data_IF_367007849506
#
_entry.id   IF_367007849506
#
_cell.length_a   1.000
_cell.length_b   1.000
_cell.length_c   1.000
_cell.angle_alpha   90.00
_cell.angle_beta   90.00
_cell.angle_gamma   90.00
#
_symmetry.space_group_name_H-M   'P 1'
#
loop_
_entity.id
_entity.type
_entity.pdbx_description
1 polymer ?
#
# COMPACT_ATOMS: atom_id res chain seq x y z
N UNK A 1 -46.96 4.36 -25.33
CA UNK A 1 -48.37 4.46 -25.77
C UNK A 1 -48.19 3.56 -27.13
N UNK A 2 -49.45 2.44 -27.10
CA UNK A 2 -49.57 1.70 -28.21
C UNK A 2 -50.49 1.88 -28.32
N UNK A 3 -51.14 2.55 -30.00
CA UNK A 3 -52.50 2.51 -30.33
C UNK A 3 -52.40 1.71 -31.74
N UNK A 4 -53.56 0.70 -31.54
CA UNK A 4 -54.41 -0.62 -32.52
C UNK A 4 -55.45 0.11 -33.22
N UNK A 5 -55.60 0.14 -34.46
CA UNK A 5 -56.67 0.62 -35.16
C UNK A 5 -57.18 -0.49 -36.16
N UNK A 6 -58.38 -0.70 -35.96
CA UNK A 6 -59.21 -2.09 -36.67
C UNK A 6 -60.47 -1.33 -36.96
N UNK A 7 -60.57 -1.56 -38.47
CA UNK A 7 -62.23 -1.02 -39.17
C UNK A 7 -62.58 -2.39 -40.16
N UNK A 8 -63.76 -2.60 -39.64
CA UNK A 8 -64.70 -3.74 -39.92
C UNK A 8 -66.10 -2.95 -40.18
N UNK A 9 -67.03 -3.67 -41.02
CA UNK A 9 -68.85 -3.28 -41.18
C UNK A 9 -69.27 -3.44 -40.43
N UNK A 10 -69.11 -4.66 -39.44
CA UNK A 10 -69.35 -4.58 -38.48
C UNK A 10 -68.98 -4.08 -36.71
N UNK A 11 -69.47 -2.60 -36.25
CA UNK A 11 -69.21 -2.24 -35.59
C UNK A 11 -69.04 -3.05 -34.07
N UNK A 12 -69.83 -3.80 -33.95
CA UNK A 12 -69.26 -5.05 -32.22
C UNK A 12 -68.20 -5.82 -33.07
N UNK A 13 -67.98 -6.63 -34.45
CA UNK A 13 -66.87 -7.26 -34.36
C UNK A 13 -65.63 -6.63 -34.57
N UNK A 14 -65.62 -5.35 -34.82
CA UNK A 14 -64.65 -4.28 -34.72
C UNK A 14 -63.69 -4.01 -33.23
N UNK A 15 -64.88 -3.71 -32.54
CA UNK A 15 -65.03 -3.69 -30.90
C UNK A 15 -64.20 -5.33 -30.51
N UNK A 16 -64.84 -6.61 -30.67
CA UNK A 16 -64.53 -7.28 -30.17
C UNK A 16 -63.05 -8.12 -30.80
N UNK A 17 -62.38 -7.64 -31.65
CA UNK A 17 -61.15 -8.01 -32.36
C UNK A 17 -59.96 -7.34 -31.49
N UNK A 18 -60.58 -5.93 -31.48
CA UNK A 18 -59.40 -4.87 -30.73
C UNK A 18 -58.97 -5.67 -28.95
N UNK A 19 -60.37 -5.87 -28.38
CA UNK A 19 -60.45 -6.01 -27.69
C UNK A 19 -59.66 -7.74 -27.49
N UNK A 20 -60.21 -8.73 -28.07
CA UNK A 20 -59.16 -9.75 -28.22
C UNK A 20 -57.97 -9.78 -28.39
N UNK A 21 -57.78 -8.94 -29.15
CA UNK A 21 -55.91 -8.58 -29.61
C UNK A 21 -55.50 -7.81 -28.56
N UNK A 22 -56.10 -6.73 -27.99
CA UNK A 22 -55.61 -6.53 -26.39
C UNK A 22 -55.39 -7.56 -25.37
N UNK A 23 -56.05 -8.15 -25.20
CA UNK A 23 -56.35 -9.59 -24.34
C UNK A 23 -55.22 -10.80 -24.53
N UNK A 24 -55.09 -11.18 -25.73
CA UNK A 24 -54.01 -12.02 -26.51
C UNK A 24 -52.38 -11.08 -26.34
N UNK A 25 -52.39 -10.17 -26.41
CA UNK A 25 -50.97 -9.35 -26.43
C UNK A 25 -50.38 -9.26 -24.93
N UNK A 26 -51.96 -8.84 -23.65
CA UNK A 26 -51.23 -9.07 -22.52
C UNK A 26 -51.01 -10.42 -22.47
N UNK A 27 -51.70 -11.53 -23.02
CA UNK A 27 -51.66 -12.98 -22.37
C UNK A 27 -49.67 -13.08 -23.22
N UNK A 28 -49.33 -12.73 -24.44
CA UNK A 28 -48.46 -12.98 -24.96
C UNK A 28 -47.08 -12.22 -24.38
N UNK A 29 -47.31 -10.95 -23.93
CA UNK A 29 -46.48 -10.15 -23.31
C UNK A 29 -46.01 -10.48 -21.72
N UNK A 30 -46.78 -11.10 -21.01
CA UNK A 30 -46.74 -11.59 -19.69
C UNK A 30 -45.98 -12.77 -20.32
N UNK A 31 -46.13 -14.38 -21.04
CA UNK A 31 -45.34 -15.09 -21.14
C UNK A 31 -44.46 -14.70 -21.77
N UNK A 32 -43.81 -13.72 -22.74
CA UNK A 32 -42.56 -13.54 -23.23
C UNK A 32 -41.58 -12.57 -22.15
N UNK A 33 -42.32 -11.95 -21.32
CA UNK A 33 -41.59 -10.97 -19.94
C UNK A 33 -41.26 -12.12 -18.86
N UNK A 34 -41.90 -13.42 -19.00
CA UNK A 34 -41.67 -14.53 -17.74
C UNK A 34 -40.73 -15.09 -17.67
N UNK A 35 -39.58 -14.01 -16.97
CA UNK A 35 -38.55 -15.02 -16.85
C UNK A 35 -37.99 -15.85 -15.61
N UNK A 36 -38.61 -16.58 -16.10
CA UNK A 36 -39.19 -18.33 -14.75
C UNK A 36 -37.51 -18.92 -14.88
N UNK A 37 -36.97 -18.96 -15.60
CA UNK A 37 -35.61 -19.54 -15.45
C UNK A 37 -34.20 -18.38 -14.81
N UNK A 38 -34.57 -17.27 -15.04
CA UNK A 38 -33.70 -16.13 -14.12
C UNK A 38 -33.74 -16.24 -12.72
N UNK A 39 -35.11 -16.59 -12.54
CA UNK A 39 -35.07 -16.68 -10.82
C UNK A 39 -34.54 -17.71 -9.99
N UNK A 40 -34.48 -18.94 -11.11
CA UNK A 40 -33.84 -20.27 -10.44
C UNK A 40 -32.03 -19.75 -10.68
N UNK A 41 -31.81 -19.10 -11.83
CA UNK A 41 -30.29 -18.86 -11.99
C UNK A 41 -30.25 -18.06 -10.70
N UNK A 42 -30.30 -17.36 -9.93
CA UNK A 42 -30.42 -16.39 -8.78
C UNK A 42 -29.76 -17.25 -7.50
N UNK A 43 -31.09 -17.73 -7.63
CA UNK A 43 -31.19 -19.23 -6.12
C UNK A 43 -30.01 -19.85 -6.11
N UNK A 44 -29.74 -20.65 -7.41
CA UNK A 44 -28.07 -21.43 -7.39
C UNK A 44 -27.31 -20.39 -7.13
N UNK A 45 -27.17 -19.66 -7.52
CA UNK A 45 -25.50 -18.83 -7.31
C UNK A 45 -25.50 -18.20 -6.25
N UNK A 46 -26.84 -17.70 -5.51
CA UNK A 46 -26.92 -17.17 -3.93
C UNK A 46 -26.62 -18.38 -2.86
N UNK A 47 -26.79 -19.97 -3.34
CA UNK A 47 -26.46 -20.93 -2.28
C UNK A 47 -25.40 -21.38 -3.01
N UNK A 48 -24.78 -21.27 -4.09
CA UNK A 48 -23.05 -21.09 -4.75
C UNK A 48 -22.09 -20.10 -3.70
N UNK A 49 -22.43 -18.85 -3.65
CA UNK A 49 -21.27 -17.75 -2.96
C UNK A 49 -22.02 -18.02 -1.69
N UNK A 50 -22.56 -18.55 -1.26
CA UNK A 50 -23.22 -18.70 0.56
C UNK A 50 -21.89 -19.62 1.24
N UNK A 51 -21.75 -21.09 0.49
CA UNK A 51 -21.09 -21.83 0.54
C UNK A 51 -19.59 -21.46 0.59
N UNK A 52 -19.37 -20.85 -0.48
CA UNK A 52 -18.14 -20.48 -1.07
C UNK A 52 -17.73 -18.95 0.41
N UNK A 53 -18.43 -18.41 0.71
CA UNK A 53 -18.49 -17.52 1.72
C UNK A 53 -18.31 -18.60 3.15
N UNK A 54 -19.05 -19.62 3.13
CA UNK A 54 -18.92 -19.99 5.02
C UNK A 54 -17.22 -20.99 4.57
N UNK A 55 -16.63 -21.47 3.93
CA UNK A 55 -15.62 -21.97 3.16
C UNK A 55 -14.56 -20.75 3.80
N UNK A 56 -14.66 -19.97 3.17
CA UNK A 56 -13.65 -18.56 3.07
C UNK A 56 -13.70 -18.55 4.85
N UNK A 57 -14.05 -18.39 5.37
CA UNK A 57 -14.64 -17.94 7.10
C UNK A 57 -14.42 -19.30 7.82
N UNK A 58 -14.72 -20.12 7.01
CA UNK A 58 -13.74 -21.63 8.01
C UNK A 58 -11.99 -21.67 7.82
N UNK A 59 -12.12 -21.20 6.78
CA UNK A 59 -10.40 -21.06 6.28
C UNK A 59 -9.79 -20.07 7.39
N UNK A 60 -10.38 -18.92 7.07
CA UNK A 60 -9.75 -17.60 7.88
C UNK A 60 -9.78 -17.84 9.66
N UNK A 61 -10.90 -18.59 9.54
CA UNK A 61 -11.02 -18.97 11.99
C UNK A 61 -9.82 -19.78 11.83
N UNK A 62 -9.80 -21.08 11.09
CA UNK A 62 -9.22 -22.13 11.59
C UNK A 62 -7.39 -21.93 11.12
N UNK A 63 -7.09 -20.31 10.45
CA UNK A 63 -5.78 -20.04 10.31
C UNK A 63 -5.82 -18.85 11.64
N UNK A 64 -6.75 -18.42 12.11
CA UNK A 64 -6.63 -17.79 12.80
C UNK A 64 -6.71 -18.44 14.73
N UNK A 65 -6.62 -19.61 14.51
CA UNK A 65 -6.76 -20.19 15.34
C UNK A 65 -5.51 -21.03 15.76
N UNK A 66 -4.98 -21.14 14.60
CA UNK A 66 -4.13 -22.37 14.46
C UNK A 66 -2.42 -21.46 14.53
N UNK A 67 -2.86 -20.10 14.54
CA UNK A 67 -1.54 -19.11 14.46
C UNK A 67 -1.90 -18.23 15.86
N UNK A 68 -3.04 -18.08 16.26
CA UNK A 68 -3.42 -17.16 17.59
C UNK A 68 -3.52 -15.89 17.55
N UNK A 69 -3.74 -15.48 16.18
CA UNK A 69 -3.89 -14.15 15.28
C UNK A 69 -4.42 -13.36 16.13
N UNK A 70 -5.53 -13.51 17.51
CA UNK A 70 -5.91 -12.69 18.32
C UNK A 70 -5.27 -11.67 18.35
N UNK A 71 -4.03 -11.58 18.78
CA UNK A 71 -3.25 -10.46 18.70
C UNK A 71 -1.82 -10.38 17.91
N UNK A 72 -2.21 -10.30 16.68
CA UNK A 72 -1.39 -10.38 15.65
C UNK A 72 -0.70 -9.06 15.52
N UNK A 73 -1.25 -7.87 15.39
CA UNK A 73 -1.14 -5.93 15.57
C UNK A 73 -0.42 -5.94 17.31
N UNK A 74 -0.80 -6.17 18.40
CA UNK A 74 0.12 -6.00 19.56
C UNK A 74 1.15 -6.66 19.36
N UNK A 75 1.76 -8.44 18.53
CA UNK A 75 2.84 -9.11 18.79
C UNK A 75 3.76 -8.62 17.85
N UNK A 76 3.08 -8.05 16.95
CA UNK A 76 3.79 -7.24 15.83
C UNK A 76 4.33 -5.68 16.71
N UNK A 77 3.89 -4.72 17.68
CA UNK A 77 3.79 -3.88 18.00
C UNK A 77 5.24 -3.79 18.94
N UNK A 78 5.39 -5.17 19.81
CA UNK A 78 5.32 -5.54 20.70
C UNK A 78 7.19 -6.22 20.14
N UNK A 79 7.16 -6.89 19.50
CA UNK A 79 8.18 -7.40 18.49
C UNK A 79 9.12 -6.18 18.27
N UNK A 80 8.20 -4.89 17.82
CA UNK A 80 9.24 -3.56 16.83
C UNK A 80 9.60 -3.08 18.19
N UNK A 81 9.12 -3.22 19.30
CA UNK A 81 9.37 -2.23 20.51
C UNK A 81 10.34 -2.68 21.27
N UNK A 82 10.72 -4.21 21.00
CA UNK A 82 12.07 -5.07 21.47
C UNK A 82 12.99 -5.30 19.89
N UNK A 83 12.68 -4.82 19.30
CA UNK A 83 13.92 -4.99 18.04
C UNK A 83 14.60 -3.65 18.75
N UNK A 84 13.78 -2.45 18.61
CA UNK A 84 14.01 -0.70 18.85
C UNK A 84 15.16 -0.52 20.14
N UNK A 85 14.46 -1.37 21.11
CA UNK A 85 15.58 -1.57 22.31
C UNK A 85 16.46 -2.37 22.66
N UNK A 86 16.66 -3.28 21.76
CA UNK A 86 18.11 -4.08 21.42
C UNK A 86 18.65 -3.14 20.38
N UNK A 87 18.31 -3.11 19.85
CA UNK A 87 19.08 -2.23 18.71
C UNK A 87 20.03 -0.60 19.31
N UNK A 88 19.06 -0.47 20.10
CA UNK A 88 19.35 0.71 21.26
C UNK A 88 20.53 0.42 22.44
N UNK A 89 20.19 -0.80 23.04
CA UNK A 89 21.42 -1.67 23.90
C UNK A 89 22.46 -2.00 22.90
N UNK A 90 22.19 -2.52 21.29
CA UNK A 90 23.58 -3.09 20.83
C UNK A 90 24.51 -2.02 20.82
N UNK A 91 23.83 -0.82 20.11
CA UNK A 91 24.82 0.59 19.74
C UNK A 91 25.65 1.07 21.14
N UNK A 92 24.79 1.31 21.95
CA UNK A 92 25.11 1.43 23.46
C UNK A 92 26.78 0.26 24.06
N UNK A 93 25.99 -0.85 24.11
CA UNK A 93 27.51 -1.67 23.96
C UNK A 93 28.62 -1.55 23.28
N UNK A 94 28.38 -1.31 22.01
CA UNK A 94 29.64 -1.13 20.84
C UNK A 94 30.58 0.34 21.16
N UNK A 95 29.67 1.34 21.82
CA UNK A 95 30.12 2.64 22.20
C UNK A 95 30.78 2.22 23.35
N UNK A 96 29.96 1.42 24.72
CA UNK A 96 31.27 1.30 25.75
C UNK A 96 32.37 0.24 25.30
N UNK A 97 32.41 -0.55 24.82
CA UNK A 97 33.34 -1.72 23.88
C UNK A 97 34.62 -0.64 23.42
N UNK A 98 33.96 0.80 22.53
CA UNK A 98 35.26 1.69 22.44
C UNK A 98 36.06 2.19 23.04
N UNK A 99 35.09 2.82 23.75
CA UNK A 99 35.56 3.55 25.12
C UNK A 99 36.51 2.71 26.10
N UNK A 100 36.24 1.80 26.40
CA UNK A 100 36.92 0.71 27.21
C UNK A 100 38.16 0.39 27.10
N UNK A 101 37.96 -0.07 25.82
CA UNK A 101 39.51 0.02 24.75
C UNK A 101 40.28 1.17 24.13
N UNK A 102 39.54 1.90 23.79
CA UNK A 102 40.63 3.23 23.89
C UNK A 102 41.20 3.61 25.52
N UNK A 103 40.20 3.25 26.79
CA UNK A 103 40.96 3.42 28.12
C UNK A 103 42.35 2.55 27.88
N UNK A 104 41.61 1.36 28.01
CA UNK A 104 43.19 0.33 27.98
C UNK A 104 44.50 0.57 26.78
N UNK A 105 44.08 0.99 25.73
CA UNK A 105 45.22 1.93 25.15
C UNK A 105 46.14 2.70 25.59
N UNK A 106 45.44 3.77 26.51
CA UNK A 106 46.00 4.78 26.91
C UNK A 106 46.51 4.22 28.05
N UNK A 107 46.24 3.44 29.24
CA UNK A 107 46.74 2.56 30.31
C UNK A 107 48.07 1.74 29.90
N UNK A 108 47.77 1.28 28.95
CA UNK A 108 49.22 0.39 27.87
C UNK A 108 50.01 1.22 27.58
N UNK A 109 50.40 2.49 27.33
CA UNK A 109 51.29 3.07 27.12
C UNK A 109 51.78 3.97 28.13
N UNK A 110 50.81 4.17 29.26
CA UNK A 110 51.23 4.84 30.35
C UNK A 110 52.43 4.16 30.87
N UNK A 111 51.88 2.52 31.52
CA UNK A 111 52.74 1.53 31.73
C UNK A 111 53.98 1.56 30.48
N UNK A 112 54.38 1.76 29.48
CA UNK A 112 55.23 1.36 28.58
C UNK A 112 56.49 2.74 29.32
N UNK A 113 55.68 3.65 29.75
CA UNK A 113 56.67 5.08 30.46
C UNK A 113 56.96 4.89 31.81
N UNK A 114 56.58 3.68 32.50
CA UNK A 114 56.63 3.65 33.89
C UNK A 114 57.67 2.59 34.61
N UNK A 115 58.61 3.26 34.79
CA UNK A 115 59.79 2.39 35.97
C UNK A 115 59.21 1.29 36.68
N UNK A 116 59.96 0.10 35.93
CA UNK A 116 58.97 -1.20 36.63
C UNK A 116 59.26 -0.86 38.71
N UNK A 117 60.89 -0.73 38.94
CA UNK A 117 61.18 -0.03 40.35
C UNK A 117 61.71 1.61 40.04
N UNK A 118 61.52 1.93 41.56
CA UNK A 118 61.95 2.92 42.03
C UNK A 118 63.03 2.62 43.20
N UNK A 119 63.64 3.70 43.50
CA UNK A 119 64.78 3.76 44.96
C UNK A 119 63.32 4.32 45.97
N UNK A 120 63.37 3.17 46.35
CA UNK A 120 62.87 3.80 48.12
C UNK A 120 62.97 4.79 48.83
N UNK A 121 64.85 4.95 49.13
CA UNK A 121 64.79 5.44 50.04
C UNK A 121 66.72 4.95 50.12
N UNK A 122 67.91 6.10 49.57
CA UNK A 122 68.94 5.81 49.88
C UNK A 122 69.11 5.80 51.62
N UNK A 123 69.53 4.94 52.61
CA UNK A 123 69.37 5.13 53.95
C UNK A 123 71.33 4.86 54.25
N UNK A 124 71.95 5.90 54.47
CA UNK A 124 73.53 6.27 54.76
C UNK A 124 73.17 4.79 55.59
N UNK A 125 74.19 3.79 55.63
CA UNK A 125 73.91 3.23 56.90
C UNK A 125 75.55 3.20 57.44
N UNK A 126 75.42 4.73 58.64
CA UNK A 126 76.68 4.48 59.46
C UNK A 126 76.85 3.76 60.09
N UNK A 127 77.96 2.46 60.33
CA UNK A 127 78.17 2.04 61.48
C UNK A 127 78.57 2.35 62.87
N UNK A 128 77.68 3.14 63.34
CA UNK A 128 77.21 3.78 64.73
C UNK A 128 77.92 2.97 66.06
N UNK A 129 78.06 1.65 65.48
CA UNK A 129 78.06 1.02 67.01
C UNK A 129 80.02 0.80 66.59
N UNK A 130 79.96 0.45 65.46
CA UNK A 130 81.11 0.18 65.48
C UNK A 130 82.62 1.49 65.54
N UNK A 131 81.55 2.73 65.37
CA UNK A 131 82.71 3.87 65.79
C UNK A 131 82.69 4.73 66.98
N UNK A 132 81.45 4.03 67.76
CA UNK A 132 81.18 4.08 69.33
C UNK A 132 82.78 3.40 69.84
N UNK A 133 82.44 2.25 69.37
CA UNK A 133 83.83 1.11 69.56
C UNK A 133 85.09 1.96 69.19
N UNK A 134 85.37 2.41 68.27
CA UNK A 134 86.64 2.33 68.01
C UNK A 134 86.80 3.78 69.12
N UNK A 135 86.06 4.85 68.94
CA UNK A 135 86.59 5.89 69.59
C UNK A 135 86.62 5.31 70.94
N UNK A 136 85.95 4.95 71.46
CA UNK A 136 86.24 4.15 73.22
C UNK A 136 87.72 3.47 73.25
N UNK A 137 87.99 2.65 72.02
CA UNK A 137 89.38 2.37 72.24
C UNK A 137 90.32 3.40 71.74
N UNK A 138 90.30 4.48 70.86
CA UNK A 138 91.38 5.23 71.33
C UNK A 138 91.42 6.68 72.16
N UNK A 139 90.56 6.09 73.56
CA UNK A 139 90.39 6.92 74.73
C UNK A 139 91.44 6.35 75.50
N UNK A 140 91.37 4.92 75.30
CA UNK A 140 91.76 3.57 76.31
C UNK A 140 93.47 3.55 75.97
N UNK A 141 93.76 4.04 74.55
CA UNK A 141 94.94 3.78 74.08
C UNK A 141 95.99 4.92 74.36
N UNK A 142 95.13 6.38 74.12
CA UNK A 142 95.53 7.56 74.38
C UNK A 142 95.79 7.40 75.84
N UNK A 143 95.02 7.33 76.90
CA UNK A 143 95.41 6.82 78.05
C UNK A 143 96.60 6.28 78.57
N UNK A 144 96.41 5.01 78.34
CA UNK A 144 97.67 4.23 77.87
C UNK A 144 98.98 4.40 77.58
N UNK A 145 99.14 5.60 76.84
CA UNK A 145 99.73 5.82 76.57
C UNK A 145 100.50 7.07 77.23
N UNK A 146 99.47 7.83 78.00
CA UNK A 146 99.92 8.99 78.64
C UNK A 146 100.44 8.36 80.44
N UNK A 147 100.27 7.03 80.32
CA UNK A 147 100.85 6.13 81.54
C UNK A 147 101.96 5.77 81.23
N UNK A 148 101.97 4.92 80.23
CA UNK A 148 104.08 4.30 79.63
C UNK A 148 104.66 5.97 79.67
N UNK A 149 103.95 6.99 79.13
CA UNK A 149 105.19 7.77 79.40
C UNK A 149 105.05 8.92 80.63
N UNK A 150 104.78 8.04 81.57
CA UNK A 150 104.84 9.00 83.13
C UNK A 150 106.32 7.84 83.26
N UNK A 151 106.14 6.95 82.73
CA UNK A 151 107.35 5.76 83.20
C UNK A 151 108.46 5.79 82.54
N UNK A 152 108.65 5.58 81.32
CA UNK A 152 109.14 4.88 80.12
C UNK A 152 109.16 6.41 79.30
N UNK A 153 110.68 6.69 78.44
CA UNK A 153 110.87 7.49 77.54
C UNK A 153 109.79 7.50 76.22
N UNK A 154 109.52 8.20 75.54
CA UNK A 154 109.17 8.42 74.46
C UNK A 154 109.60 7.01 73.39
N UNK A 155 111.11 7.15 73.22
CA UNK A 155 111.60 6.22 72.52
C UNK A 155 111.27 4.67 72.87
N UNK A 156 110.83 4.27 74.26
CA UNK A 156 110.97 3.05 74.67
C UNK A 156 109.98 2.01 73.72
N UNK A 157 110.20 0.59 73.16
CA UNK A 157 109.29 -0.09 72.44
C UNK A 157 108.28 0.01 73.02
N UNK A 158 107.51 -0.21 74.23
CA UNK A 158 105.87 -0.20 74.72
C UNK A 158 105.37 0.80 74.24
N UNK A 159 105.74 2.19 74.59
CA UNK A 159 105.67 3.64 74.02
C UNK A 159 104.97 3.18 72.81
N UNK A 160 106.11 3.35 71.95
CA UNK A 160 106.08 2.83 70.61
C UNK A 160 104.90 2.45 69.61
N UNK A 161 104.71 0.84 70.14
CA UNK A 161 103.98 0.57 70.33
C UNK A 161 102.30 0.62 70.20
N UNK A 162 101.83 1.06 71.58
CA UNK A 162 100.70 1.79 71.73
C UNK A 162 100.77 3.11 70.87
N UNK A 163 101.69 3.86 70.01
CA UNK A 163 101.89 4.86 69.58
C UNK A 163 101.01 4.32 68.32
N UNK A 164 102.17 3.02 67.87
CA UNK A 164 101.04 2.57 66.41
C UNK A 164 99.89 2.01 66.43
N UNK A 165 99.55 1.48 67.57
CA UNK A 165 97.85 1.35 67.75
C UNK A 165 97.03 2.27 67.84
N UNK A 166 97.75 3.32 67.95
CA UNK A 166 96.72 4.87 68.08
C UNK A 166 96.38 5.06 66.37
N UNK A 167 97.74 5.10 66.12
CA UNK A 167 97.97 5.53 64.71
C UNK A 167 97.01 4.74 63.24
N UNK A 168 96.66 3.41 63.90
CA UNK A 168 96.00 2.37 63.21
C UNK A 168 94.47 2.51 63.67
N UNK A 169 94.22 2.71 65.13
CA UNK A 169 93.04 3.07 65.21
C UNK A 169 91.92 4.25 64.51
N UNK A 170 93.07 5.30 64.45
CA UNK A 170 92.99 6.31 63.90
C UNK A 170 92.64 6.10 62.53
N UNK A 171 93.54 5.77 61.96
CA UNK A 171 93.22 5.50 60.27
C UNK A 171 91.92 5.03 59.74
N UNK A 172 91.79 3.71 61.00
CA UNK A 172 90.75 2.85 60.72
C UNK A 172 89.38 3.79 61.44
N UNK A 173 89.38 4.42 62.19
CA UNK A 173 88.22 5.35 62.24
C UNK A 173 87.64 6.36 60.72
N UNK A 174 88.96 7.21 60.29
CA UNK A 174 88.67 7.64 59.29
C UNK A 174 88.36 7.15 58.30
N UNK A 175 88.72 5.80 58.19
CA UNK A 175 88.45 4.88 57.03
C UNK A 175 86.55 4.79 56.85
N UNK A 176 86.08 4.34 58.42
CA UNK A 176 84.88 3.89 58.89
C UNK A 176 84.09 5.43 58.62
N UNK A 177 84.46 6.37 59.13
CA UNK A 177 83.86 8.24 59.08
C UNK A 177 83.94 8.11 57.23
N UNK A 178 84.65 8.10 56.47
CA UNK A 178 84.31 8.08 55.27
C UNK A 178 83.80 7.31 54.31
N UNK A 179 83.47 5.98 54.77
CA UNK A 179 82.93 4.37 54.11
C UNK A 179 81.35 5.04 54.72
N UNK A 180 81.04 5.99 53.46
CA UNK A 180 79.39 5.84 53.91
C UNK A 180 78.23 4.53 52.78
N UNK A 181 78.23 4.00 53.21
CA UNK A 181 77.27 2.85 52.64
C UNK A 181 76.17 2.81 52.58
N UNK A 182 75.57 3.58 51.23
CA UNK A 182 74.51 4.08 50.96
C UNK A 182 73.91 2.82 50.39
N UNK A 183 72.77 2.10 50.92
CA UNK A 183 72.08 1.03 50.49
C UNK A 183 71.09 1.47 50.34
N UNK A 184 70.63 1.50 48.73
CA UNK A 184 69.89 1.50 47.95
C UNK A 184 69.01 0.29 47.22
N UNK A 185 67.82 0.66 48.57
CA UNK A 185 66.80 -0.47 48.65
C UNK A 185 65.66 -0.22 46.99
N UNK A 186 66.14 -0.89 45.52
CA UNK A 186 65.03 -0.91 44.82
C UNK A 186 63.60 -1.73 45.06
N UNK A 187 62.49 -0.40 45.18
CA UNK A 187 60.63 -1.23 45.24
C UNK A 187 60.03 -0.65 44.13
N UNK A 188 59.45 -2.33 44.06
CA UNK A 188 58.38 -2.04 43.48
C UNK A 188 57.63 -0.62 42.73
N UNK A 189 57.01 0.10 41.88
CA UNK A 189 57.27 1.23 41.73
C UNK A 189 55.20 0.92 41.55
N UNK A 190 54.70 1.52 43.01
CA UNK A 190 53.25 1.64 43.46
C UNK A 190 52.59 2.11 42.33
N UNK A 191 52.42 3.09 41.40
CA UNK A 191 51.91 3.98 40.69
C UNK A 191 51.99 2.67 38.92
N UNK A 192 53.02 1.86 38.86
CA UNK A 192 53.11 1.19 38.28
C UNK A 192 51.75 0.10 38.20
N UNK A 193 51.70 -0.41 39.62
CA UNK A 193 50.83 -1.47 40.06
C UNK A 193 49.38 -0.95 40.16
N UNK A 194 49.37 0.01 40.30
CA UNK A 194 47.93 0.93 40.16
C UNK A 194 47.39 0.98 38.62
N UNK A 195 48.33 1.35 38.26
CA UNK A 195 47.98 1.38 36.77
C UNK A 195 47.74 0.17 35.84
N UNK A 196 48.28 -1.14 36.79
CA UNK A 196 48.62 -2.45 35.94
C UNK A 196 47.09 -3.19 36.47
N UNK A 197 46.98 -2.68 37.56
CA UNK A 197 45.22 -3.11 38.22
C UNK A 197 44.26 -2.57 37.81
N UNK A 198 44.37 -1.61 37.67
CA UNK A 198 43.03 -0.57 36.24
C UNK A 198 43.18 -0.99 35.25
N UNK A 199 44.60 -1.84 34.19
CA UNK A 199 44.46 -2.09 32.74
C UNK A 199 43.73 -3.59 32.85
N UNK A 200 44.07 -4.75 34.21
CA UNK A 200 43.34 -5.79 34.25
C UNK A 200 41.96 -5.37 34.31
N UNK A 201 41.49 -4.69 35.36
CA UNK A 201 39.78 -4.33 35.39
C UNK A 201 39.25 -4.41 34.16
N UNK A 202 39.90 -3.00 33.45
CA UNK A 202 39.48 -2.40 32.18
C UNK A 202 39.16 -3.70 30.96
N UNK A 203 40.13 -4.70 31.09
CA UNK A 203 40.50 -5.91 29.83
C UNK A 203 39.18 -6.86 30.55
N UNK A 204 38.85 -7.13 31.76
CA UNK A 204 37.90 -7.52 32.30
C UNK A 204 36.38 -6.99 31.45
N UNK A 205 36.28 -5.68 31.73
CA UNK A 205 35.44 -4.91 31.01
C UNK A 205 34.79 -5.25 30.01
N UNK A 206 36.18 -4.79 29.04
CA UNK A 206 35.87 -5.32 27.73
C UNK A 206 35.70 -6.68 28.02
N UNK A 207 35.85 -7.77 28.02
CA UNK A 207 35.33 -9.61 28.26
C UNK A 207 34.04 -9.71 28.10
N UNK A 208 33.47 -8.28 29.33
CA UNK A 208 32.22 -8.82 29.79
C UNK A 208 31.13 -7.71 28.82
N UNK A 209 31.60 -7.03 28.03
CA UNK A 209 31.24 -6.42 27.07
C UNK A 209 30.63 -6.41 26.40
N UNK A 210 31.89 -7.59 25.35
CA UNK A 210 31.73 -8.08 24.17
C UNK A 210 30.95 -9.75 24.49
N UNK A 211 31.28 -9.97 25.34
CA UNK A 211 29.93 -11.31 26.06
C UNK A 211 28.02 -10.90 25.78
N UNK A 212 28.29 -9.41 26.29
CA UNK A 212 27.00 -8.52 26.19
C UNK A 212 26.45 -8.54 25.15
N UNK A 213 27.38 -7.93 24.07
CA UNK A 213 27.20 -7.27 22.71
C UNK A 213 26.79 -8.98 21.84
N UNK A 214 27.51 -9.54 22.06
CA UNK A 214 27.06 -10.70 21.52
C UNK A 214 25.80 -11.53 21.14
N UNK A 215 25.56 -11.66 22.94
CA UNK A 215 24.03 -11.93 23.40
C UNK A 215 22.86 -11.02 23.49
N UNK A 216 23.35 -9.38 23.23
CA UNK A 216 22.22 -9.15 22.49
C UNK A 216 22.16 -8.64 20.76
N UNK A 217 23.39 -9.29 20.57
CA UNK A 217 23.16 -9.26 18.59
C UNK A 217 22.31 -10.69 18.44
N UNK A 218 22.62 -11.89 19.03
CA UNK A 218 21.54 -13.10 19.11
C UNK A 218 19.79 -12.66 19.34
N UNK A 219 19.94 -12.02 20.49
CA UNK A 219 18.49 -11.31 20.77
C UNK A 219 17.78 -10.84 19.20
N UNK A 220 18.50 -9.66 18.86
CA UNK A 220 18.41 -8.85 17.87
C UNK A 220 18.07 -9.62 16.63
N UNK A 221 18.65 -10.79 16.12
CA UNK A 221 18.85 -11.43 14.89
C UNK A 221 16.90 -12.22 15.07
N UNK A 222 17.07 -13.23 16.18
CA UNK A 222 16.15 -13.30 16.68
C UNK A 222 14.70 -13.04 16.36
N UNK A 223 14.57 -11.59 16.61
CA UNK A 223 13.90 -10.64 16.72
C UNK A 223 13.37 -10.17 15.07
N UNK A 224 14.92 -9.93 14.60
CA UNK A 224 14.41 -9.78 13.06
C UNK A 224 13.91 -10.86 12.32
N UNK A 225 14.26 -11.95 12.63
CA UNK A 225 13.58 -12.96 12.25
C UNK A 225 12.19 -13.26 12.49
N UNK A 226 11.50 -13.14 13.77
CA UNK A 226 10.13 -12.90 14.07
C UNK A 226 9.18 -11.94 13.54
N UNK A 227 9.91 -10.80 12.93
CA UNK A 227 9.48 -9.36 12.39
C UNK A 227 9.43 -10.12 11.11
N UNK A 228 10.26 -10.51 10.34
CA UNK A 228 9.77 -11.01 8.88
C UNK A 228 8.74 -12.26 8.80
N UNK A 229 8.53 -12.99 10.21
CA UNK A 229 7.62 -14.43 10.01
C UNK A 229 6.07 -13.38 10.19
N UNK A 230 6.04 -12.55 11.10
CA UNK A 230 4.60 -11.89 11.03
C UNK A 230 4.17 -11.15 10.44
N UNK A 231 5.30 -10.54 9.34
CA UNK A 231 5.22 -9.56 8.30
C UNK A 231 4.51 -11.03 7.25
N UNK A 232 4.91 -11.81 6.81
CA UNK A 232 4.25 -12.96 6.21
C UNK A 232 3.03 -13.31 6.45
N UNK A 233 2.89 -13.40 7.99
CA UNK A 233 1.31 -14.01 8.90
C UNK A 233 0.60 -12.80 8.40
N UNK A 234 0.95 -11.22 8.54
CA UNK A 234 0.21 -10.56 8.35
C UNK A 234 -0.62 -10.37 7.31
N UNK A 235 0.36 -10.61 5.92
CA UNK A 235 -0.05 -10.42 4.34
C UNK A 235 -1.36 -11.57 4.18
N UNK A 236 -0.72 -12.87 4.79
CA UNK A 236 -1.37 -13.97 4.55
C UNK A 236 -3.10 -14.19 5.20
N UNK A 237 -2.61 -13.73 6.49
CA UNK A 237 -4.29 -12.77 6.90
C UNK A 237 -4.80 -12.02 6.11
N UNK A 238 -4.36 -10.76 6.05
CA UNK A 238 -5.11 -9.91 5.12
C UNK A 238 -5.94 -10.19 3.99
N UNK A 239 -4.96 -10.93 3.13
CA UNK A 239 -5.45 -12.24 1.53
C UNK A 239 -6.51 -12.96 2.17
N UNK A 240 -6.74 -13.69 3.39
CA UNK A 240 -7.74 -14.37 4.02
C UNK A 240 -8.90 -13.62 3.98
N UNK A 241 -8.93 -12.12 5.06
CA UNK A 241 -9.85 -11.38 5.32
C UNK A 241 -10.45 -10.37 3.73
N UNK A 242 -9.67 -10.45 2.77
CA UNK A 242 -10.29 -9.81 1.44
C UNK A 242 -10.85 -11.08 0.66
N UNK A 243 -11.02 -12.50 1.30
CA UNK A 243 -11.31 -13.45 0.36
C UNK A 243 -12.33 -13.69 0.82
N UNK A 244 -13.18 -13.51 2.39
CA UNK A 244 -13.93 -13.63 3.09
C UNK A 244 -14.97 -12.50 2.55
N UNK A 245 -14.43 -10.70 2.45
CA UNK A 245 -15.15 -9.75 1.99
C UNK A 245 -15.69 -10.00 0.80
N UNK A 246 -14.82 -10.47 -0.40
CA UNK A 246 -15.27 -11.12 -1.57
C UNK A 246 -16.40 -11.69 -2.22
N UNK A 247 -15.98 -12.90 -0.85
CA UNK A 247 -17.42 -13.69 -1.15
C UNK A 247 -18.33 -13.27 0.06
N UNK A 248 -17.88 -12.52 0.43
CA UNK A 248 -19.34 -11.98 1.59
C UNK A 248 -20.25 -10.75 0.32
N UNK A 249 -19.60 -9.56 -0.39
CA UNK A 249 -20.19 -9.04 -1.33
C UNK A 249 -20.93 -9.60 -2.30
N UNK A 250 -20.10 -10.80 -3.26
CA UNK A 250 -20.81 -11.66 -3.85
C UNK A 250 -22.19 -12.20 -3.75
N UNK A 251 -22.36 -12.86 -2.11
CA UNK A 251 -23.53 -13.81 -2.32
C UNK A 251 -24.35 -12.69 -1.53
N UNK A 252 -23.94 -11.30 -0.86
CA UNK A 252 -25.20 -10.46 -0.65
C UNK A 252 -25.77 -9.87 -2.06
N UNK A 253 -24.80 -9.75 -3.08
CA UNK A 253 -25.07 -8.99 -4.25
C UNK A 253 -26.64 -10.29 -5.13
N UNK A 254 -25.76 -11.39 -5.01
CA UNK A 254 -26.84 -12.25 -5.57
C UNK A 254 -28.34 -12.68 -4.29
N UNK A 255 -28.05 -12.26 -3.53
CA UNK A 255 -29.04 -12.54 -2.51
C UNK A 255 -30.15 -11.45 -3.09
N UNK A 256 -29.44 -10.22 -3.22
CA UNK A 256 -30.19 -9.00 -3.74
C UNK A 256 -30.46 -9.68 -5.11
N UNK A 257 -29.92 -9.98 -6.11
CA UNK A 257 -30.93 -10.04 -7.39
C UNK A 257 -31.95 -11.36 -7.44
N UNK A 258 -31.58 -12.05 -6.39
CA UNK A 258 -32.89 -12.88 -6.00
C UNK A 258 -33.72 -12.92 -5.39
N UNK A 259 -33.89 -11.74 -4.63
CA UNK A 259 -35.37 -11.06 -3.97
C UNK A 259 -35.68 -10.18 -5.28
N UNK A 260 -35.02 -9.44 -5.59
CA UNK A 260 -35.66 -8.81 -6.43
C UNK A 260 -36.25 -9.60 -7.68
N UNK A 261 -35.93 -10.85 -8.05
CA UNK A 261 -36.20 -11.59 -8.93
C UNK A 261 -37.75 -12.16 -8.45
N UNK A 262 -37.91 -12.54 -7.20
CA UNK A 262 -38.61 -13.05 -6.69
C UNK A 262 -40.03 -11.35 -6.20
N UNK A 263 -39.63 -10.49 -6.18
CA UNK A 263 -40.48 -9.32 -6.08
C UNK A 263 -41.14 -9.27 -7.77
N UNK A 264 -40.18 -9.29 -8.80
CA UNK A 264 -40.65 -8.80 -9.79
C UNK A 264 -41.95 -10.35 -10.33
N UNK A 265 -41.23 -11.26 -9.93
CA UNK A 265 -42.37 -12.69 -9.94
C UNK A 265 -43.87 -12.76 -9.15
N UNK A 266 -43.56 -11.66 -8.24
CA UNK A 266 -44.93 -11.71 -7.46
C UNK A 266 -45.76 -10.25 -8.03
N UNK A 267 -45.16 -9.44 -8.62
CA UNK A 267 -45.67 -8.81 -9.19
C UNK A 267 -46.39 -8.84 -10.52
N UNK A 268 -45.60 -9.52 -11.60
CA UNK A 268 -46.20 -10.30 -12.15
C UNK A 268 -47.48 -11.65 -11.90
N UNK A 269 -47.23 -12.10 -11.11
CA UNK A 269 -48.30 -13.09 -10.43
C UNK A 269 -49.53 -12.22 -10.33
N UNK A 270 -49.08 -10.95 -9.62
CA UNK A 270 -50.33 -9.54 -8.70
C UNK A 270 -50.88 -9.30 -10.48
N UNK A 271 -50.23 -9.41 -11.83
CA UNK A 271 -51.21 -8.63 -12.91
C UNK A 271 -50.93 -7.07 -13.02
N UNK A 272 -49.62 -6.53 -11.61
CA UNK A 272 -48.74 -5.51 -11.85
C UNK A 272 -48.08 -4.87 -12.95
N UNK A 273 -48.83 -5.50 -14.43
CA UNK A 273 -48.09 -5.07 -15.28
C UNK A 273 -47.93 -3.77 -15.91
N UNK A 274 -46.67 -3.76 -16.34
CA UNK A 274 -45.77 -2.14 -16.69
C UNK A 274 -47.07 -1.36 -17.90
N UNK A 275 -47.99 -2.33 -18.45
CA UNK A 275 -48.85 -2.13 -19.52
C UNK A 275 -50.30 -2.08 -18.97
N UNK A 276 -51.12 -1.12 -18.60
CA UNK A 276 -52.51 -1.27 -18.50
C UNK A 276 -53.27 -0.74 -20.03
N UNK A 277 -54.59 -1.71 -19.64
CA UNK A 277 -55.20 -0.79 -21.01
C UNK A 277 -56.08 0.21 -20.75
N UNK A 278 -55.44 1.13 -21.06
CA UNK A 278 -56.29 2.34 -21.03
C UNK A 278 -57.74 2.92 -21.43
N UNK A 279 -58.06 2.40 -22.50
CA UNK A 279 -59.33 2.05 -23.38
C UNK A 279 -59.57 1.18 -23.79
N UNK A 280 -61.05 0.29 -23.58
CA UNK A 280 -61.23 -0.74 -24.02
C UNK A 280 -61.93 -0.46 -25.16
N UNK A 281 -61.75 -0.78 -26.23
CA UNK A 281 -63.27 -0.48 -27.79
C UNK A 281 -63.88 -0.91 -27.41
N UNK A 282 -65.03 0.35 -27.63
CA UNK A 282 -66.41 0.54 -27.57
C UNK A 282 -67.28 -0.07 -28.71
N UNK A 283 -68.26 -0.05 -29.81
CA UNK A 283 -68.79 -0.28 -30.58
C UNK A 283 -69.31 1.48 -31.10
N UNK A 284 -68.64 1.89 -32.05
CA UNK A 284 -69.04 3.56 -31.91
C UNK A 284 -70.65 3.39 -32.67
N UNK A 285 -71.20 4.35 -31.74
CA UNK A 285 -72.29 4.45 -31.70
C UNK A 285 -72.97 5.10 -33.07
N UNK A 286 -72.15 6.08 -34.16
CA UNK A 286 -72.04 6.38 -35.27
C UNK A 286 -71.26 5.71 -36.14
N UNK A 287 -71.62 5.49 -37.50
CA UNK A 287 -70.52 4.89 -38.29
C UNK A 287 -69.70 5.82 -38.70
N UNK A 288 -68.13 5.58 -38.42
CA UNK A 288 -66.84 6.36 -39.51
C UNK A 288 -67.29 7.16 -41.01
N UNK A 289 -67.82 7.77 -41.12
CA UNK A 289 -68.18 8.06 -42.62
C UNK A 289 -66.97 8.15 -43.27
N UNK A 290 -66.82 7.29 -44.49
CA UNK A 290 -65.52 6.64 -45.56
C UNK A 290 -66.05 7.49 -46.28
N UNK A 291 -65.45 9.06 -46.62
CA UNK A 291 -65.93 9.85 -47.40
C UNK A 291 -65.69 9.58 -49.32
N UNK A 292 -66.12 7.92 -48.90
CA UNK A 292 -66.69 7.58 -50.20
C UNK A 292 -67.14 8.68 -51.47
N UNK A 293 -68.63 9.20 -51.25
CA UNK A 293 -68.89 10.59 -51.94
C UNK A 293 -68.15 11.23 -52.53
N UNK A 294 -67.13 11.62 -51.48
CA UNK A 294 -66.13 12.91 -51.73
C UNK A 294 -65.27 12.70 -52.90
N UNK A 295 -64.45 11.32 -52.55
CA UNK A 295 -63.62 10.64 -53.59
C UNK A 295 -64.48 10.49 -55.03
N UNK A 296 -65.33 10.41 -55.03
CA UNK A 296 -66.72 10.07 -56.19
C UNK A 296 -66.81 11.46 -56.89
N UNK A 297 -67.15 11.82 -56.14
CA UNK A 297 -67.13 13.58 -56.83
C UNK A 297 -66.14 13.91 -57.43
N UNK A 298 -64.98 14.08 -56.45
CA UNK A 298 -63.19 14.57 -56.84
C UNK A 298 -62.77 13.51 -58.04
N UNK A 299 -63.30 12.24 -58.35
CA UNK A 299 -62.82 11.33 -59.75
C UNK A 299 -63.49 11.82 -60.69
N UNK A 300 -65.02 12.62 -60.31
CA UNK A 300 -65.82 12.93 -61.74
C UNK A 300 -65.65 14.18 -62.09
N UNK A 301 -65.28 15.07 -61.61
CA UNK A 301 -64.49 16.56 -61.63
C UNK A 301 -62.95 16.21 -62.68
N UNK A 302 -62.40 15.49 -62.27
CA UNK A 302 -60.81 15.07 -62.42
C UNK A 302 -61.49 14.61 -64.22
N UNK A 303 -62.06 13.56 -64.10
CA UNK A 303 -62.68 12.67 -65.61
C UNK A 303 -63.43 13.65 -66.48
N UNK A 304 -64.07 14.70 -65.86
CA UNK A 304 -64.85 16.19 -66.99
C UNK A 304 -63.86 16.81 -67.46
N UNK A 305 -62.52 17.04 -66.37
CA UNK A 305 -61.28 18.32 -67.04
C UNK A 305 -60.75 17.42 -67.62
N UNK A 306 -59.99 15.68 -67.66
CA UNK A 306 -59.56 15.30 -68.40
C UNK A 306 -60.39 15.36 -70.01
N UNK A 307 -61.62 14.92 -69.86
CA UNK A 307 -62.03 14.66 -71.24
C UNK A 307 -62.20 15.68 -72.15
N UNK A 308 -62.74 16.75 -71.68
CA UNK A 308 -62.29 18.51 -71.46
C UNK A 308 -61.22 18.57 -72.69
N UNK A 309 -60.19 18.49 -71.83
CA UNK A 309 -58.48 18.80 -72.37
C UNK A 309 -58.58 17.90 -73.72
N UNK A 310 -59.09 16.54 -73.29
CA UNK A 310 -58.69 15.43 -74.81
C UNK A 310 -59.51 15.87 -76.28
N UNK A 311 -60.35 16.60 -75.37
CA UNK A 311 -61.30 17.14 -76.75
C UNK A 311 -60.88 18.21 -77.71
N UNK A 312 -60.25 19.65 -76.50
CA UNK A 312 -59.63 20.68 -77.49
C UNK A 312 -58.50 19.94 -78.21
N UNK A 313 -57.89 19.16 -77.10
CA UNK A 313 -56.89 18.49 -77.97
C UNK A 313 -56.84 18.10 -79.51
N UNK A 314 -57.96 17.26 -79.29
CA UNK A 314 -58.56 16.36 -80.49
C UNK A 314 -59.22 17.62 -81.55
N UNK A 315 -59.27 18.23 -81.52
CA UNK A 315 -59.67 19.64 -82.10
C UNK A 315 -58.75 20.81 -82.84
N UNK A 316 -57.86 21.11 -81.66
CA UNK A 316 -56.40 21.57 -82.58
C UNK A 316 -55.86 20.87 -83.11
N UNK A 317 -55.89 19.50 -83.04
CA UNK A 317 -54.97 18.90 -84.35
C UNK A 317 -55.84 18.46 -85.19
N UNK A 318 -56.90 19.39 -85.49
CA UNK A 318 -57.86 18.27 -86.60
C UNK A 318 -57.43 19.83 -87.72
N UNK A 319 -57.19 19.44 -89.25
CA UNK A 319 -56.69 20.46 -90.05
C UNK A 319 -58.30 20.45 -90.79
N UNK A 320 -59.32 20.55 -90.30
CA UNK A 320 -60.39 20.93 -91.31
C UNK A 320 -60.39 22.20 -91.61
N UNK A 321 -60.93 22.75 -92.54
CA UNK A 321 -61.42 23.90 -92.92
C UNK A 321 -62.98 24.15 -93.25
N UNK A 322 -63.80 24.84 -92.09
CA UNK A 322 -65.23 24.73 -92.03
C UNK A 322 -65.97 26.11 -92.58
N UNK A 323 -65.01 26.99 -92.91
CA UNK A 323 -65.41 28.50 -93.85
C UNK A 323 -64.92 28.71 -95.00
N UNK A 324 -65.88 29.15 -96.01
CA UNK A 324 -65.52 29.95 -96.87
C UNK A 324 -64.55 31.01 -97.00
N UNK A 325 -64.10 31.87 -96.11
CA UNK A 325 -63.01 33.08 -95.66
C UNK A 325 -61.64 32.23 -95.53
N UNK A 326 -62.07 31.08 -94.51
CA UNK A 326 -60.96 30.88 -93.92
C UNK A 326 -59.65 29.69 -95.31
N UNK A 327 -60.85 29.50 -96.57
CA UNK A 327 -60.13 28.93 -97.65
C UNK A 327 -59.83 30.12 -98.50
N UNK A 328 -60.21 31.21 -98.63
CA UNK A 328 -59.93 32.62 -99.42
C UNK A 328 -58.37 32.67 -98.62
N UNK A 329 -58.15 32.48 -97.31
CA UNK A 329 -57.08 32.77 -96.47
C UNK A 329 -55.84 32.29 -96.91
N UNK A 330 -56.13 30.80 -96.75
CA UNK A 330 -55.49 29.80 -97.03
C UNK A 330 -54.87 29.90 -98.69
N UNK A 331 -56.02 29.48 -99.44
CA UNK A 331 -55.44 29.52 -100.93
C UNK A 331 -55.25 30.73 -102.16
N UNK A 332 -55.80 31.98 -101.70
CA UNK A 332 -55.62 33.24 -102.34
C UNK A 332 -56.33 33.09 -103.41
N UNK A 333 -57.41 32.37 -103.93
CA UNK A 333 -58.07 32.26 -104.86
C UNK A 333 -59.35 32.52 -104.11
N UNK A 334 -60.13 33.60 -104.93
CA UNK A 334 -61.66 34.45 -104.88
C UNK A 334 -62.66 32.49 -105.01
N UNK A 335 -63.34 32.65 -104.25
CA UNK A 335 -64.35 31.91 -104.22
C UNK A 335 -65.64 31.88 -105.15
N UNK A 336 -65.69 31.24 -106.16
CA UNK A 336 -66.58 31.93 -107.31
C UNK A 336 -68.17 31.36 -106.99
N UNK A 337 -68.52 30.20 -105.91
CA UNK A 337 -69.80 29.68 -105.52
C UNK A 337 -69.61 28.73 -104.14
N UNK A 338 -70.74 29.45 -103.38
CA UNK A 338 -70.72 28.31 -102.13
C UNK A 338 -72.48 27.90 -102.26
N UNK A 339 -72.28 26.66 -102.09
CA UNK A 339 -73.79 25.58 -102.13
C UNK A 339 -73.89 25.97 -100.73
N UNK A 340 -75.38 26.58 -100.08
CA UNK A 340 -75.73 26.43 -99.05
C UNK A 340 -76.29 25.08 -98.67
N UNK A 341 -75.68 24.10 -97.46
CA UNK A 341 -76.41 23.05 -96.62
C UNK A 341 -77.35 23.74 -96.20
N UNK A 342 -78.26 23.90 -96.87
CA UNK A 342 -79.51 24.19 -96.37
C UNK A 342 -81.19 24.15 -96.94
N UNK A 343 -82.30 23.56 -96.41
CA UNK A 343 -83.07 22.97 -96.98
C UNK A 343 -83.98 24.21 -98.49
N UNK A 344 -84.33 23.66 -99.36
CA UNK A 344 -84.86 24.21 -100.52
C UNK A 344 -86.34 24.97 -99.89
N UNK A 345 -87.17 25.81 -99.74
CA UNK A 345 -87.85 26.23 -99.89
C UNK A 345 -88.83 26.59 -101.25
N UNK A 346 -89.39 25.61 -101.67
CA UNK A 346 -90.40 25.61 -103.12
C UNK A 346 -92.00 25.91 -102.45
N UNK A 347 -92.40 27.47 -102.44
CA UNK A 347 -93.68 27.89 -102.62
C UNK A 347 -94.13 27.26 -103.69
N UNK A 348 -95.62 26.69 -103.83
CA UNK A 348 -96.43 26.52 -105.13
C UNK A 348 -97.16 27.39 -104.44
N UNK A 349 -97.69 28.61 -104.97
CA UNK A 349 -98.82 29.76 -105.70
C UNK A 349 -99.69 28.94 -106.22
N UNK A 350 -101.48 28.78 -106.03
CA UNK A 350 -102.59 29.02 -106.48
C UNK A 350 -103.14 29.73 -106.94
N UNK A 351 -103.54 30.11 -108.37
CA UNK A 351 -104.78 30.85 -108.46
C UNK A 351 -104.41 30.62 -109.84
N UNK A 352 -106.08 29.89 -110.60
CA UNK A 352 -106.09 29.83 -112.31
C UNK A 352 -105.44 28.88 -113.24
#
# INVERSE_FOLDING_TARGET
MISVKYAARDPVLAAEVLNTAAALYLEQHSAVHRNQETSGFFTHQAEYYKQALGEAQRVLSAFQQRREISLLEQQKQANLSRVTALEASFQETESQIRDAEQRAALLRRQLESLPVTIQAQSRTARNEALMERLKSLLVELENKRTELLTKYDPGYRLVQEVEKQIRDTRTTLEREQAATVVDQTETPNPIRQSVEGELLRTESLIAGLWARRTSVAKDLMYYKDNQQTLERLTADHKDLQRRVKVAEENYLLYQKKQEESRIADAMDQQKILNVSVLERAVPPALPVERHQLLILLLGLVVAAFAGAGCALMAEHFNPSIWGATELITYTGLPVLATIPKGKAVCSYSTLE
#
